data_IF_788665257046
#
_entry.id   IF_788665257046
#
_cell.length_a   1.000
_cell.length_b   1.000
_cell.length_c   1.000
_cell.angle_alpha   90.00
_cell.angle_beta   90.00
_cell.angle_gamma   90.00
#
_symmetry.space_group_name_H-M   'P 1'
#
loop_
_entity.id
_entity.type
_entity.pdbx_description
1 polymer ?
#
# COMPACT_ATOMS: atom_id res chain seq x y z
N UNK A 1 -7.48 -22.69 -13.96
CA UNK A 1 -8.32 -21.55 -12.76
C UNK A 1 -6.96 -20.56 -12.70
N UNK A 2 -5.73 -20.06 -13.28
CA UNK A 2 -4.99 -19.04 -13.14
C UNK A 2 -5.34 -17.29 -13.94
N UNK A 3 -6.40 -17.92 -15.23
CA UNK A 3 -7.02 -16.79 -16.46
C UNK A 3 -8.18 -15.92 -15.23
N UNK A 4 -8.78 -16.60 -14.37
CA UNK A 4 -9.87 -15.89 -13.23
C UNK A 4 -8.69 -15.29 -12.27
N UNK A 5 -8.03 -15.56 -11.73
CA UNK A 5 -6.55 -14.81 -10.71
C UNK A 5 -6.29 -13.41 -11.66
N UNK A 6 -6.27 -14.10 -12.57
CA UNK A 6 -5.04 -12.46 -13.84
C UNK A 6 -6.02 -11.70 -13.89
N UNK A 7 -7.42 -11.97 -14.06
CA UNK A 7 -8.32 -11.38 -14.43
C UNK A 7 -8.96 -10.23 -13.53
N UNK A 8 -9.26 -11.06 -11.76
CA UNK A 8 -9.69 -9.95 -10.46
C UNK A 8 -8.39 -9.23 -10.11
N UNK A 9 -7.38 -9.88 -10.75
CA UNK A 9 -5.97 -8.65 -10.51
C UNK A 9 -6.20 -7.67 -11.37
N UNK A 10 -6.45 -7.69 -12.09
CA UNK A 10 -6.26 -6.79 -13.59
C UNK A 10 -7.42 -5.49 -13.45
N UNK A 11 -8.65 -6.45 -13.10
CA UNK A 11 -10.08 -5.61 -12.58
C UNK A 11 -9.92 -5.05 -11.60
N UNK A 12 -9.36 -4.81 -10.22
CA UNK A 12 -9.16 -4.74 -9.08
C UNK A 12 -7.82 -3.81 -9.25
N UNK A 13 -6.96 -3.75 -9.97
CA UNK A 13 -5.92 -2.62 -10.29
C UNK A 13 -6.78 -1.55 -11.25
N UNK A 14 -7.57 -1.83 -12.43
CA UNK A 14 -8.04 -0.73 -13.45
C UNK A 14 -9.52 0.26 -12.46
N UNK A 15 -9.96 -0.56 -11.36
CA UNK A 15 -10.64 0.35 -10.64
C UNK A 15 -10.05 1.15 -9.76
N UNK A 16 -9.39 0.36 -9.03
CA UNK A 16 -8.21 1.15 -8.01
C UNK A 16 -7.86 2.31 -8.55
N UNK A 17 -7.07 2.37 -9.91
CA UNK A 17 -6.21 3.47 -10.73
C UNK A 17 -7.43 4.41 -11.03
N UNK A 18 -8.81 3.80 -11.84
CA UNK A 18 -9.66 4.60 -12.22
C UNK A 18 -10.14 5.40 -11.18
N UNK A 19 -10.80 4.89 -9.88
CA UNK A 19 -11.36 5.53 -9.02
C UNK A 19 -10.22 6.52 -8.30
N UNK A 20 -8.40 6.79 -8.26
CA UNK A 20 -7.44 7.26 -8.06
C UNK A 20 -7.81 9.10 -9.06
N UNK A 21 -7.35 8.59 -10.37
CA UNK A 21 -7.43 9.19 -11.43
C UNK A 21 -8.35 10.23 -11.41
N UNK A 22 -10.48 9.72 -10.84
CA UNK A 22 -11.48 10.27 -10.56
C UNK A 22 -10.87 11.56 -9.89
N UNK A 23 -10.41 11.08 -8.70
CA UNK A 23 -10.75 12.15 -6.84
C UNK A 23 -9.64 12.99 -7.53
N UNK A 24 -8.23 12.55 -8.21
CA UNK A 24 -7.49 13.80 -8.40
C UNK A 24 -7.80 14.39 -9.59
N UNK A 25 -8.97 14.44 -10.12
CA UNK A 25 -10.11 15.43 -11.60
C UNK A 25 -10.61 16.24 -11.29
N UNK A 26 -11.20 15.02 -9.96
CA UNK A 26 -12.19 16.11 -9.15
C UNK A 26 -11.85 17.17 -8.46
N UNK A 27 -10.33 16.55 -7.94
CA UNK A 27 -9.72 17.92 -6.88
C UNK A 27 -9.39 18.91 -7.50
N UNK A 28 -8.98 18.62 -9.17
CA UNK A 28 -8.03 19.64 -10.02
C UNK A 28 -9.71 20.66 -10.37
N UNK A 29 -10.42 20.34 -10.37
CA UNK A 29 -11.95 20.94 -10.97
C UNK A 29 -12.28 22.02 -9.64
N UNK A 30 -12.26 21.17 -8.43
CA UNK A 30 -12.45 21.89 -7.02
C UNK A 30 -11.45 23.12 -6.76
N UNK A 31 -9.88 23.25 -7.52
CA UNK A 31 -9.19 23.93 -7.35
C UNK A 31 -9.31 25.41 -8.46
N UNK A 32 -9.99 24.78 -9.61
CA UNK A 32 -10.12 26.16 -10.33
C UNK A 32 -11.67 26.87 -10.23
N UNK A 33 -12.51 26.03 -9.60
CA UNK A 33 -14.00 26.75 -9.10
C UNK A 33 -13.95 26.81 -7.75
N UNK A 34 -13.05 27.79 -7.36
CA UNK A 34 -13.28 28.22 -6.05
C UNK A 34 -14.83 29.14 -5.57
N UNK A 35 -15.70 28.80 -6.65
CA UNK A 35 -16.66 30.16 -6.34
C UNK A 35 -18.12 29.00 -7.01
N UNK A 36 -17.82 27.99 -7.27
CA UNK A 36 -19.20 27.15 -8.16
C UNK A 36 -20.31 26.83 -6.82
N UNK A 37 -21.64 27.34 -7.54
CA UNK A 37 -22.69 26.94 -6.20
C UNK A 37 -22.67 25.49 -5.52
N UNK A 38 -22.12 24.19 -6.38
CA UNK A 38 -21.96 23.41 -5.36
C UNK A 38 -20.82 23.04 -4.56
N UNK A 39 -20.31 23.81 -4.09
CA UNK A 39 -19.45 23.78 -3.03
C UNK A 39 -20.04 23.32 -1.59
N UNK A 40 -19.53 21.92 -1.79
CA UNK A 40 -19.60 21.23 -0.15
C UNK A 40 -18.24 21.25 0.48
N UNK A 41 -17.82 21.67 1.66
CA UNK A 41 -16.70 21.47 2.31
C UNK A 41 -16.65 20.05 2.89
N UNK A 42 -17.49 19.49 3.16
CA UNK A 42 -17.10 17.79 2.98
C UNK A 42 -16.90 17.31 2.02
N UNK A 43 -17.71 17.11 0.77
CA UNK A 43 -17.18 16.80 -0.30
C UNK A 43 -15.37 16.68 -0.89
N UNK A 44 -15.06 18.50 -0.30
CA UNK A 44 -13.69 18.69 -0.80
C UNK A 44 -12.68 17.86 -0.18
N UNK A 45 -13.69 17.64 1.61
CA UNK A 45 -12.45 16.99 2.26
C UNK A 45 -12.67 15.78 2.12
N UNK A 46 -13.07 15.17 1.89
CA UNK A 46 -13.20 13.66 1.44
C UNK A 46 -12.27 13.00 0.35
N UNK A 47 -12.26 14.06 -0.70
CA UNK A 47 -11.56 13.68 -2.10
C UNK A 47 -10.55 14.10 -1.77
N UNK A 48 -10.05 15.12 -1.15
CA UNK A 48 -8.63 15.49 -0.53
C UNK A 48 -7.99 14.41 0.51
N UNK A 49 -8.95 13.53 1.31
CA UNK A 49 -8.50 12.37 1.99
C UNK A 49 -8.32 11.23 1.55
N UNK A 50 -8.98 11.06 0.17
CA UNK A 50 -8.94 10.14 -0.50
C UNK A 50 -7.42 10.09 -1.31
N UNK A 51 -7.20 11.38 -2.15
CA UNK A 51 -6.27 11.35 -2.58
C UNK A 51 -5.08 11.22 -2.08
N UNK A 52 -5.06 11.34 -0.65
CA UNK A 52 -3.85 11.37 0.26
C UNK A 52 -3.62 9.97 0.74
N UNK A 53 -4.69 9.37 0.61
CA UNK A 53 -4.48 7.52 1.34
C UNK A 53 -4.38 6.78 0.35
N UNK A 54 -4.70 7.36 -1.23
CA UNK A 54 -4.69 6.62 -2.26
C UNK A 54 -2.66 6.99 -2.59
N UNK A 55 -2.44 7.78 -2.29
CA UNK A 55 -0.93 8.40 -2.80
C UNK A 55 0.00 7.44 -1.25
N UNK A 56 -0.32 7.29 -0.44
CA UNK A 56 0.24 6.84 0.80
C UNK A 56 0.48 5.48 0.47
N UNK A 57 -0.42 4.56 -0.31
CA UNK A 57 -0.71 3.49 -0.37
C UNK A 57 0.12 2.98 -1.45
N UNK A 58 0.25 3.94 -2.45
CA UNK A 58 1.01 3.71 -3.86
C UNK A 58 2.28 3.79 -3.08
N UNK A 59 2.66 5.12 -2.51
CA UNK A 59 4.09 5.22 -2.20
C UNK A 59 4.51 4.27 -1.34
N UNK A 60 4.01 3.56 -0.61
CA UNK A 60 4.25 2.61 0.44
C UNK A 60 4.31 1.35 -0.43
N UNK A 61 4.21 0.80 -1.32
CA UNK A 61 3.82 0.05 -2.05
C UNK A 61 4.91 -0.22 -3.11
N UNK A 62 5.39 1.04 -3.44
CA UNK A 62 6.14 1.26 -4.31
C UNK A 62 7.68 1.12 -3.54
N UNK A 63 7.73 1.40 -2.16
CA UNK A 63 8.66 1.65 -1.53
C UNK A 63 9.05 -0.16 -1.34
N UNK A 64 7.98 -0.62 -0.41
CA UNK A 64 8.06 -1.57 0.01
C UNK A 64 8.18 -2.99 -1.20
N UNK A 65 7.75 -2.89 -2.34
CA UNK A 65 7.56 -3.68 -2.76
C UNK A 65 8.58 -4.69 -3.65
N UNK A 66 9.79 -4.03 -3.53
CA UNK A 66 11.18 -5.13 -4.23
C UNK A 66 10.99 -6.26 -2.88
N UNK A 67 10.77 -5.99 -2.00
CA UNK A 67 10.68 -7.08 -1.12
C UNK A 67 9.71 -8.56 -1.03
N UNK A 68 8.94 -8.19 -1.65
CA UNK A 68 7.97 -8.77 -1.95
C UNK A 68 7.85 -9.46 -3.45
N UNK A 69 8.72 -8.79 -4.26
CA UNK A 69 9.07 -9.49 -5.80
C UNK A 69 10.02 -10.27 -5.47
N UNK A 70 10.98 -9.80 -4.62
CA UNK A 70 12.05 -11.01 -4.18
C UNK A 70 11.61 -12.18 -3.18
N UNK A 71 10.85 -12.31 -2.06
CA UNK A 71 9.88 -12.95 -2.10
C UNK A 71 9.12 -14.01 -3.27
N UNK A 72 8.44 -13.49 -4.27
CA UNK A 72 7.58 -14.66 -4.91
C UNK A 72 9.19 -15.31 -5.73
N UNK A 73 9.91 -14.38 -6.47
CA UNK A 73 10.72 -15.18 -6.88
C UNK A 73 11.69 -16.15 -5.85
N UNK A 74 12.04 -16.23 -4.30
CA UNK A 74 12.52 -17.50 -3.94
C UNK A 74 11.30 -18.12 -3.78
N UNK A 75 9.71 -18.19 -3.52
CA UNK A 75 9.08 -18.79 -3.68
C UNK A 75 8.89 -19.31 -4.83
N UNK A 76 8.79 -18.87 -6.02
CA UNK A 76 8.84 -19.87 -7.75
C UNK A 76 9.96 -20.51 -7.46
N UNK A 77 11.70 -20.20 -7.23
CA UNK A 77 12.68 -20.78 -7.06
C UNK A 77 12.50 -22.57 -6.22
N UNK A 78 11.42 -22.61 -4.81
CA UNK A 78 11.15 -23.34 -4.33
C UNK A 78 9.96 -24.49 -5.18
N UNK A 79 9.70 -24.06 -5.68
CA UNK A 79 8.38 -24.93 -6.24
C UNK A 79 8.95 -25.40 -7.54
N UNK A 80 9.70 -24.67 -8.51
CA UNK A 80 10.83 -25.19 -9.18
C UNK A 80 11.74 -25.22 -9.68
N UNK A 81 12.71 -25.14 -8.81
CA UNK A 81 13.89 -25.83 -8.81
C UNK A 81 14.16 -27.20 -8.89
N UNK A 82 15.28 -27.66 -9.25
CA UNK A 82 15.42 -28.57 -9.59
C UNK A 82 15.63 -29.30 -8.09
N UNK A 83 15.45 -31.16 -8.74
CA UNK A 83 15.16 -31.75 -7.46
C UNK A 83 16.85 -32.28 -6.52
N UNK A 84 17.48 -31.76 -7.38
CA UNK A 84 18.53 -32.22 -6.80
C UNK A 84 19.17 -31.06 -5.62
N UNK A 85 18.32 -30.00 -5.61
CA UNK A 85 18.82 -28.66 -4.77
C UNK A 85 17.90 -29.11 -3.59
N UNK A 86 17.37 -29.88 -2.83
CA UNK A 86 16.59 -30.32 -2.03
C UNK A 86 16.78 -28.53 -0.93
N UNK A 87 18.22 -28.93 -0.53
CA UNK A 87 18.71 -28.07 0.40
C UNK A 87 18.16 -26.07 0.39
N UNK A 88 18.55 -25.76 -0.70
CA UNK A 88 18.41 -24.50 -1.43
C UNK A 88 16.93 -25.02 -1.66
N UNK A 89 15.93 -25.47 -2.05
CA UNK A 89 14.54 -25.18 -1.97
C UNK A 89 13.75 -24.70 -0.65
N UNK A 90 14.37 -25.93 0.22
CA UNK A 90 13.56 -25.73 1.61
C UNK A 90 14.31 -24.25 2.38
N UNK A 91 15.58 -23.65 1.81
CA UNK A 91 16.23 -22.73 2.27
C UNK A 91 15.62 -21.52 1.27
N UNK A 92 14.74 -21.66 0.47
CA UNK A 92 14.08 -20.30 -0.62
C UNK A 92 12.71 -20.24 -0.06
N UNK A 93 12.02 -21.24 0.60
CA UNK A 93 10.82 -21.63 1.38
C UNK A 93 11.07 -20.54 2.89
N UNK A 94 12.06 -20.82 3.61
CA UNK A 94 12.37 -20.09 4.18
C UNK A 94 12.52 -18.46 4.70
N UNK A 95 13.20 -18.50 3.50
CA UNK A 95 13.52 -16.93 2.86
C UNK A 95 12.11 -16.29 2.33
N UNK A 96 11.50 -16.63 1.59
CA UNK A 96 9.94 -16.21 1.63
C UNK A 96 9.15 -15.60 2.69
N UNK A 97 9.25 -16.81 3.47
CA UNK A 97 8.78 -16.68 4.89
C UNK A 97 9.32 -14.75 5.51
N UNK A 98 10.89 -15.18 5.49
CA UNK A 98 11.69 -13.62 6.32
C UNK A 98 10.90 -12.81 5.39
N UNK A 99 11.03 -12.71 3.66
CA UNK A 99 10.96 -11.69 3.04
C UNK A 99 9.32 -11.13 3.51
N UNK A 100 8.22 -11.88 3.26
CA UNK A 100 7.28 -11.22 3.13
C UNK A 100 6.65 -11.14 4.81
N UNK A 101 7.52 -11.38 5.46
CA UNK A 101 7.61 -10.56 7.31
C UNK A 101 8.02 -9.64 7.18
N UNK A 102 9.39 -9.54 6.38
CA UNK A 102 9.75 -8.30 6.59
C UNK A 102 9.07 -7.10 6.20
N UNK A 103 8.40 -7.43 4.53
CA UNK A 103 7.40 -6.81 4.01
C UNK A 103 6.14 -6.10 4.28
N UNK A 104 6.05 -6.77 4.99
CA UNK A 104 4.90 -6.66 6.46
C UNK A 104 5.07 -5.61 7.56
N UNK A 105 6.27 -5.46 7.90
CA UNK A 105 6.83 -4.96 8.95
C UNK A 105 7.52 -3.17 8.18
N UNK A 106 8.08 -3.25 7.27
CA UNK A 106 8.27 -2.14 6.37
C UNK A 106 6.91 -1.63 5.66
N UNK A 107 6.14 -2.14 5.58
CA UNK A 107 4.71 -1.43 4.75
C UNK A 107 3.93 -0.59 5.86
N UNK A 108 4.18 -1.24 6.96
CA UNK A 108 3.44 -0.63 8.27
C UNK A 108 4.42 0.45 8.64
N UNK A 109 5.59 0.04 8.76
CA UNK A 109 6.49 1.61 9.14
C UNK A 109 5.91 2.87 7.99
N UNK A 110 6.35 2.18 7.11
CA UNK A 110 6.44 3.43 5.90
C UNK A 110 4.57 4.13 6.05
N UNK A 111 3.71 3.21 6.43
CA UNK A 111 2.00 3.53 6.35
C UNK A 111 1.97 4.79 7.63
N UNK A 112 2.76 4.70 8.62
CA UNK A 112 2.78 5.18 9.78
C UNK A 112 3.30 6.33 9.30
N UNK A 113 4.67 6.28 9.02
CA UNK A 113 5.57 7.16 8.89
C UNK A 113 5.19 8.07 7.43
N UNK A 114 5.23 7.64 6.60
CA UNK A 114 4.64 9.07 5.58
C UNK A 114 3.47 9.59 5.35
N UNK A 115 2.83 9.03 6.56
CA UNK A 115 1.63 10.02 6.34
C UNK A 115 1.57 10.53 7.49
N UNK A 116 1.57 12.10 7.34
CA UNK A 116 2.40 13.21 8.53
C UNK A 116 0.60 13.55 9.75
N UNK A 117 -0.52 13.38 9.28
CA UNK A 117 -1.81 13.10 10.15
C UNK A 117 -1.74 11.62 11.08
N UNK A 118 -1.40 10.85 10.60
CA UNK A 118 -1.43 9.53 11.35
C UNK A 118 0.16 9.67 12.32
N UNK A 119 1.32 10.29 12.09
CA UNK A 119 2.12 10.43 13.06
C UNK A 119 1.81 11.39 14.13
N UNK A 120 1.14 12.03 13.32
CA UNK A 120 0.80 13.08 14.66
C UNK A 120 0.05 12.63 15.89
N UNK A 121 -1.22 12.14 15.48
CA UNK A 121 -1.97 11.06 16.05
C UNK A 121 -1.22 10.08 16.95
N UNK A 122 -0.71 8.94 16.38
CA UNK A 122 0.59 8.18 16.86
C UNK A 122 1.25 8.70 18.42
N UNK A 123 1.97 10.17 17.90
CA UNK A 123 2.35 10.68 19.07
C UNK A 123 1.99 11.23 20.06
N UNK A 124 0.55 11.53 19.84
CA UNK A 124 -0.15 12.16 20.57
C UNK A 124 -0.44 10.86 22.00
N UNK A 125 -0.98 9.27 21.14
CA UNK A 125 -1.17 7.89 22.29
C UNK A 125 0.24 8.23 22.90
N UNK A 126 1.55 8.22 22.29
CA UNK A 126 2.76 8.15 23.22
C UNK A 126 3.03 9.52 24.10
N UNK A 127 2.72 10.43 23.71
CA UNK A 127 2.49 11.41 24.69
C UNK A 127 1.83 11.25 25.85
N UNK A 128 0.18 10.49 25.67
CA UNK A 128 -0.71 10.29 26.95
C UNK A 128 -0.14 9.51 27.45
N UNK A 129 0.46 8.41 27.29
CA UNK A 129 1.27 7.25 27.60
C UNK A 129 1.98 7.34 28.44
N UNK A 130 3.29 8.44 28.26
CA UNK A 130 3.78 9.11 28.54
C UNK A 130 3.77 10.05 30.23
N UNK A 131 2.76 10.46 30.17
CA UNK A 131 2.13 11.37 31.07
C UNK A 131 1.28 10.91 32.41
N UNK A 132 0.72 9.29 31.95
CA UNK A 132 0.53 8.79 32.69
C UNK A 132 1.25 8.18 33.82
N UNK A 133 2.66 8.22 33.45
CA UNK A 133 3.69 7.26 34.23
C UNK A 133 4.03 8.81 36.16
#
# INVERSE_FOLDING_TARGET
NVGHQLTTIFVGCAIFFGVFLYNVHCLRQLSLHKSSQDYSVARTFQIKENVRIFKLITNSLLKAGGLSSAGFATFAFYIYGPPELDFYRFLSAALFDLLITLFSLIFLFLAIHLDTIFQKEFNKIGVIAATRK
#
